data_IF_907934144249
#
_entry.id   IF_907934144249
#
_cell.length_a   1.000
_cell.length_b   1.000
_cell.length_c   1.000
_cell.angle_alpha   90.00
_cell.angle_beta   90.00
_cell.angle_gamma   90.00
#
_symmetry.space_group_name_H-M   'P 1'
#
loop_
_entity.id
_entity.type
_entity.pdbx_description
1 polymer ?
#
# COMPACT_ATOMS: atom_id res chain seq x y z
N UNK A 1 -4.97 5.87 25.53
CA UNK A 1 -3.37 5.35 25.43
C UNK A 1 -3.31 5.40 24.12
N UNK A 2 -2.74 6.28 23.63
CA UNK A 2 -2.08 6.82 22.27
C UNK A 2 -0.87 5.87 22.62
N UNK A 3 -1.25 4.40 21.46
CA UNK A 3 0.14 3.86 21.26
C UNK A 3 0.51 4.02 19.87
N UNK A 4 0.97 5.14 20.18
CA UNK A 4 2.56 5.49 18.98
C UNK A 4 2.92 4.34 18.95
N UNK A 5 2.50 4.12 17.22
CA UNK A 5 2.93 2.59 17.20
C UNK A 5 4.17 2.67 16.35
N UNK A 6 5.12 1.67 16.77
CA UNK A 6 6.68 1.28 16.01
C UNK A 6 6.58 1.79 14.94
N UNK A 7 5.58 2.36 13.58
CA UNK A 7 5.68 2.88 12.20
C UNK A 7 6.32 3.81 11.75
N UNK A 8 7.55 4.18 12.51
CA UNK A 8 8.07 5.09 11.85
C UNK A 8 9.42 4.20 11.07
N UNK A 9 9.30 3.24 10.91
CA UNK A 9 10.35 1.74 10.41
C UNK A 9 11.51 2.59 9.73
N UNK A 10 10.97 3.02 8.76
CA UNK A 10 12.30 4.07 7.59
C UNK A 10 12.69 4.95 8.23
N UNK A 11 12.09 5.81 8.91
CA UNK A 11 12.49 6.70 9.41
C UNK A 11 13.87 6.50 10.46
N UNK A 12 13.47 5.63 10.97
CA UNK A 12 14.54 4.82 11.70
C UNK A 12 15.91 3.98 10.97
N UNK A 13 15.85 3.85 9.89
CA UNK A 13 16.83 2.96 9.07
C UNK A 13 17.00 3.72 7.77
N UNK A 14 18.33 3.80 7.39
CA UNK A 14 19.00 4.54 6.12
C UNK A 14 18.45 2.97 4.94
N UNK A 15 17.45 3.92 4.11
CA UNK A 15 17.21 3.12 2.76
C UNK A 15 18.62 2.51 2.51
N UNK A 16 19.58 3.12 1.93
CA UNK A 16 21.13 2.46 1.63
C UNK A 16 20.84 1.40 2.13
N UNK A 17 20.78 1.13 3.44
CA UNK A 17 20.96 0.02 4.26
C UNK A 17 20.35 -1.18 4.33
N UNK A 18 18.84 -0.72 3.99
CA UNK A 18 17.91 -1.23 3.56
C UNK A 18 18.21 -2.45 2.40
N UNK A 19 18.59 -1.45 1.53
CA UNK A 19 19.15 -1.73 -0.62
C UNK A 19 20.27 -3.04 0.22
N UNK A 20 21.19 -2.57 0.74
CA UNK A 20 22.65 -3.41 0.53
C UNK A 20 22.23 -4.83 1.69
N UNK A 21 21.13 -4.98 2.25
CA UNK A 21 20.77 -6.30 3.13
C UNK A 21 20.06 -6.81 2.27
N UNK A 22 19.10 -6.27 1.22
CA UNK A 22 18.41 -6.86 0.26
C UNK A 22 19.59 -7.71 -0.95
N UNK A 23 20.11 -7.04 -1.81
CA UNK A 23 21.58 -7.43 -2.41
C UNK A 23 22.25 -8.13 -2.13
N UNK A 24 22.66 -8.28 -0.67
CA UNK A 24 23.16 -9.16 -0.09
C UNK A 24 22.03 -10.95 0.28
N UNK A 25 21.21 -10.63 0.41
CA UNK A 25 19.98 -11.67 0.42
C UNK A 25 19.73 -12.58 -1.15
N UNK A 26 19.42 -11.35 -1.72
CA UNK A 26 19.81 -12.21 -3.48
C UNK A 26 20.92 -12.66 -3.52
N UNK A 27 22.12 -12.59 -3.35
CA UNK A 27 23.34 -12.63 -4.01
C UNK A 27 23.09 -14.09 -3.23
N UNK A 28 22.92 -14.29 -2.04
CA UNK A 28 23.01 -16.02 -0.97
C UNK A 28 21.91 -16.51 -1.75
N UNK A 29 20.77 -16.25 -1.85
CA UNK A 29 19.58 -17.33 -2.50
C UNK A 29 20.21 -17.79 -3.63
N UNK A 30 20.74 -17.37 -4.77
CA UNK A 30 21.53 -17.67 -6.01
C UNK A 30 23.02 -18.67 -6.24
N UNK A 31 23.64 -18.24 -4.59
CA UNK A 31 24.55 -19.39 -4.45
C UNK A 31 23.86 -20.69 -3.86
N UNK A 32 24.70 -21.54 -4.69
CA UNK A 32 24.71 -23.18 -4.40
C UNK A 32 25.24 -23.85 -3.41
N UNK A 33 25.18 -23.03 -2.56
CA UNK A 33 26.35 -23.33 -1.39
C UNK A 33 25.54 -22.83 0.05
N UNK A 34 24.44 -24.45 0.06
CA UNK A 34 23.12 -23.90 0.88
C UNK A 34 23.58 -24.24 2.30
N UNK A 35 24.89 -25.32 2.69
CA UNK A 35 24.83 -25.66 3.78
C UNK A 35 25.46 -25.58 4.83
N UNK A 36 26.39 -23.75 4.90
CA UNK A 36 26.76 -22.82 5.77
C UNK A 36 26.40 -21.54 6.59
N UNK A 37 25.33 -21.06 6.01
CA UNK A 37 24.26 -19.75 6.54
C UNK A 37 23.36 -20.06 8.00
N UNK A 38 23.78 -19.90 8.91
CA UNK A 38 22.60 -19.58 9.68
C UNK A 38 22.32 -18.80 9.75
N UNK A 39 20.67 -18.60 9.16
CA UNK A 39 20.07 -17.32 8.60
C UNK A 39 19.78 -17.01 9.80
N UNK A 40 20.31 -15.89 10.76
CA UNK A 40 19.66 -15.46 12.41
C UNK A 40 18.41 -14.77 12.22
N UNK A 41 17.68 -15.81 12.21
CA UNK A 41 16.08 -15.78 12.20
C UNK A 41 15.86 -14.30 12.62
N UNK A 42 15.91 -13.80 13.49
CA UNK A 42 15.59 -12.31 14.14
C UNK A 42 15.89 -11.58 13.75
N UNK A 43 17.45 -11.00 13.17
CA UNK A 43 18.07 -9.97 12.32
C UNK A 43 17.56 -9.56 10.62
N UNK A 44 17.19 -10.65 10.45
CA UNK A 44 16.83 -11.04 8.97
C UNK A 44 15.21 -10.68 9.14
N UNK A 45 14.42 -11.16 9.63
CA UNK A 45 12.65 -10.45 10.06
C UNK A 45 12.90 -8.77 9.94
N UNK A 46 13.23 -8.36 10.85
CA UNK A 46 13.69 -6.84 11.06
C UNK A 46 13.69 -6.12 9.57
N UNK A 47 14.90 -6.60 8.79
CA UNK A 47 15.07 -6.11 7.80
C UNK A 47 14.17 -6.58 6.83
N UNK A 48 13.51 -7.39 7.18
CA UNK A 48 12.55 -7.73 5.59
C UNK A 48 10.91 -7.12 5.86
N UNK A 49 11.06 -6.68 7.06
CA UNK A 49 9.57 -5.77 7.03
C UNK A 49 9.95 -4.51 7.05
N UNK A 50 11.26 -3.76 6.83
CA UNK A 50 11.73 -2.32 6.11
C UNK A 50 11.90 -2.41 5.35
N UNK A 51 11.91 -3.78 4.53
CA UNK A 51 12.16 -3.81 3.62
C UNK A 51 10.76 -3.66 2.23
N UNK A 52 10.02 -4.45 3.06
CA UNK A 52 8.37 -4.73 2.39
C UNK A 52 7.89 -2.97 2.94
N UNK A 53 8.08 -2.53 3.78
CA UNK A 53 7.58 -1.07 4.28
C UNK A 53 8.36 -0.21 3.14
N UNK A 54 9.61 -0.32 2.59
CA UNK A 54 10.47 0.61 1.86
C UNK A 54 9.62 0.38 0.30
N UNK A 55 8.84 -0.60 -0.30
CA UNK A 55 8.34 -1.57 -1.54
C UNK A 55 7.18 -1.02 -1.34
N UNK A 56 5.91 -0.57 -0.50
CA UNK A 56 5.42 -0.32 -0.14
C UNK A 56 4.90 1.03 -0.66
N UNK A 57 5.93 2.15 -0.12
CA UNK A 57 5.84 3.45 0.12
C UNK A 57 6.79 3.50 -1.38
N UNK A 58 7.64 2.89 -2.10
CA UNK A 58 8.08 2.83 -3.35
C UNK A 58 6.58 2.61 -4.31
N UNK A 59 5.99 1.73 -4.20
CA UNK A 59 4.94 2.11 -5.46
C UNK A 59 3.50 3.08 -4.95
N UNK A 60 3.68 3.50 -3.89
CA UNK A 60 3.03 4.47 -3.92
C UNK A 60 3.35 5.39 -4.50
N UNK A 61 4.77 5.99 -4.31
CA UNK A 61 5.52 7.37 -4.60
C UNK A 61 5.86 6.89 -6.32
N UNK A 62 6.09 5.85 -6.81
CA UNK A 62 6.35 5.28 -8.06
C UNK A 62 4.88 5.94 -9.03
N UNK A 63 3.55 5.91 -8.08
CA UNK A 63 2.42 6.13 -9.24
C UNK A 63 1.66 7.40 -8.46
N UNK A 64 2.46 8.64 -8.36
CA UNK A 64 2.31 9.84 -7.78
C UNK A 64 2.16 10.09 -6.07
N UNK A 65 2.23 9.40 -5.53
CA UNK A 65 2.41 9.94 -4.09
C UNK A 65 0.81 9.52 -3.40
N UNK A 66 0.94 9.53 -1.89
CA UNK A 66 -0.07 9.65 -1.38
C UNK A 66 -1.14 10.18 -1.56
N UNK A 67 -0.74 11.44 -1.40
CA UNK A 67 -1.90 12.76 -1.06
C UNK A 67 -2.78 12.73 -2.76
N UNK A 68 -1.81 12.33 -3.90
CA UNK A 68 -2.62 12.33 -5.25
C UNK A 68 -3.57 10.98 -5.37
N UNK A 69 -3.13 9.93 -4.69
CA UNK A 69 -3.94 8.48 -5.02
C UNK A 69 -5.37 8.71 -3.72
N UNK A 70 -5.22 9.68 -2.96
CA UNK A 70 -6.39 9.78 -1.65
C UNK A 70 -7.07 10.66 -2.33
N UNK A 71 -6.73 11.74 -3.48
CA UNK A 71 -7.80 12.64 -3.68
C UNK A 71 -8.37 11.62 -5.00
N UNK A 72 -8.04 10.95 -6.05
CA UNK A 72 -8.05 10.24 -7.03
C UNK A 72 -9.49 9.14 -6.49
N UNK A 73 -8.89 8.69 -5.00
CA UNK A 73 -9.97 7.50 -4.46
C UNK A 73 -11.04 8.22 -4.04
N UNK A 74 -11.31 9.33 -3.58
CA UNK A 74 -12.36 10.20 -3.12
C UNK A 74 -12.71 10.39 -4.40
N UNK A 75 -12.19 10.75 -5.49
CA UNK A 75 -13.41 11.36 -6.72
C UNK A 75 -13.87 10.57 -7.71
N UNK A 76 -13.38 9.07 -7.09
CA UNK A 76 -13.41 7.87 -7.80
C UNK A 76 -15.13 7.03 -6.68
N UNK A 77 -15.06 7.27 -5.87
CA UNK A 77 -16.50 7.12 -4.93
C UNK A 77 -16.98 7.95 -4.83
N UNK A 78 -16.95 9.04 -5.24
CA UNK A 78 -18.02 10.42 -5.71
C UNK A 78 -18.94 10.06 -6.78
N UNK A 79 -18.03 9.65 -7.78
CA UNK A 79 -18.20 9.39 -9.09
C UNK A 79 -19.35 7.74 -9.09
N UNK A 80 -18.61 7.00 -8.25
CA UNK A 80 -19.68 5.65 -8.50
C UNK A 80 -21.07 5.98 -7.58
N UNK A 81 -20.48 6.40 -6.27
CA UNK A 81 -21.60 6.63 -5.45
C UNK A 81 -23.06 7.53 -6.08
N UNK A 82 -22.88 8.69 -6.73
CA UNK A 82 -23.73 9.01 -7.58
C UNK A 82 -24.43 8.73 -8.82
N UNK A 83 -23.41 7.38 -9.36
CA UNK A 83 -23.90 6.52 -10.36
C UNK A 83 -24.85 5.27 -10.06
N UNK A 84 -24.52 5.10 -8.32
CA UNK A 84 -25.52 3.49 -7.71
C UNK A 84 -26.72 4.98 -7.15
N UNK A 85 -26.63 5.74 -6.89
CA UNK A 85 -27.87 7.00 -6.55
C UNK A 85 -28.72 7.42 -7.74
N UNK A 86 -27.93 7.50 -8.51
CA UNK A 86 -29.43 7.78 -9.79
C UNK A 86 -29.61 6.13 -10.26
N UNK A 87 -28.91 5.14 -9.81
CA UNK A 87 -30.02 3.71 -10.31
C UNK A 87 -31.26 3.50 -9.33
N UNK A 88 -30.25 3.77 -8.01
CA UNK A 88 -31.45 3.39 -7.03
C UNK A 88 -32.55 4.62 -6.76
N UNK A 89 -32.45 5.87 -7.31
CA UNK A 89 -33.65 6.69 -7.78
C UNK A 89 -34.68 5.81 -8.82
N UNK A 90 -34.15 5.50 -10.06
CA UNK A 90 -34.52 5.22 -10.85
C UNK A 90 -35.68 3.92 -10.67
N UNK A 91 -35.30 3.25 -10.02
CA UNK A 91 -35.94 1.77 -9.81
C UNK A 91 -36.47 1.65 -8.11
N UNK A 92 -36.86 2.57 -7.38
CA UNK A 92 -37.21 2.92 -5.88
C UNK A 92 -38.91 3.07 -6.02
N UNK A 93 -39.13 2.91 -7.47
CA UNK A 93 -40.71 3.15 -7.52
C UNK A 93 -41.35 1.49 -8.19
N UNK A 94 -40.39 0.45 -8.35
CA UNK A 94 -40.62 -0.37 -9.07
C UNK A 94 -40.49 -1.86 -7.71
N UNK A 95 -41.68 -2.04 -7.65
CA UNK A 95 -41.75 -3.17 -7.15
C UNK A 95 -40.93 -4.84 -7.28
N UNK A 96 -40.79 -4.47 -9.05
CA UNK A 96 -40.11 -5.89 -9.36
C UNK A 96 -38.60 -5.95 -9.41
N UNK A 97 -38.07 -4.71 -8.78
CA UNK A 97 -36.79 -4.34 -8.71
C UNK A 97 -36.20 -4.37 -7.40
N UNK A 98 -36.66 -4.96 -7.03
CA UNK A 98 -36.52 -5.80 -4.94
C UNK A 98 -34.84 -6.48 -5.39
N UNK A 99 -34.50 -6.98 -6.25
CA UNK A 99 -33.06 -7.83 -6.01
C UNK A 99 -32.31 -6.83 -6.08
N UNK A 100 -32.49 -6.06 -7.40
CA UNK A 100 -31.64 -4.79 -8.24
C UNK A 100 -31.30 -4.35 -7.11
N UNK A 101 -32.09 -3.56 -6.12
CA UNK A 101 -32.23 -2.68 -5.38
C UNK A 101 -31.49 -3.23 -4.18
N UNK A 102 -31.57 -4.68 -3.30
CA UNK A 102 -30.70 -4.88 -2.71
C UNK A 102 -29.70 -4.91 -3.10
N UNK A 103 -29.31 -5.49 -4.32
CA UNK A 103 -27.89 -5.62 -4.98
C UNK A 103 -26.73 -4.00 -4.99
N UNK A 104 -27.58 -3.02 -4.74
CA UNK A 104 -27.32 -1.90 -5.73
C UNK A 104 -26.76 -1.20 -3.50
N UNK A 105 -27.81 -1.51 -3.02
CA UNK A 105 -27.31 -0.99 -1.52
C UNK A 105 -26.15 -1.58 -1.37
N UNK A 106 -26.01 -3.01 -1.48
CA UNK A 106 -24.90 -3.60 -1.04
C UNK A 106 -23.28 -3.12 -1.79
N UNK A 107 -23.62 -3.01 -2.96
CA UNK A 107 -22.64 -2.18 -3.76
C UNK A 107 -21.62 -0.99 -3.47
N UNK A 108 -22.72 -0.26 -2.86
CA UNK A 108 -22.49 0.83 -2.53
C UNK A 108 -21.58 0.92 -0.99
N UNK A 109 -22.20 0.15 -0.07
CA UNK A 109 -21.29 -0.33 0.92
C UNK A 109 -20.08 -0.92 0.72
N UNK A 110 -19.80 -1.88 -0.30
CA UNK A 110 -18.37 -2.19 -0.46
C UNK A 110 -17.91 -1.34 -0.92
N UNK A 111 -18.25 -0.46 -2.23
CA UNK A 111 -17.50 0.89 -2.15
C UNK A 111 -16.60 1.72 -1.49
N UNK A 112 -17.96 2.25 -0.33
CA UNK A 112 -17.19 3.47 0.91
C UNK A 112 -16.11 2.33 1.60
N UNK A 113 -16.51 0.97 1.81
CA UNK A 113 -15.33 0.27 2.88
C UNK A 113 -14.60 0.13 2.37
N UNK A 114 -14.24 -0.72 0.77
CA UNK A 114 -13.10 -0.44 -0.33
C UNK A 114 -12.10 1.25 -0.15
N UNK A 115 -13.19 1.73 -0.48
CA UNK A 115 -12.23 3.54 -0.74
C UNK A 115 -11.32 3.79 0.68
N UNK A 116 -12.53 3.61 1.47
CA UNK A 116 -11.93 4.11 3.17
C UNK A 116 -10.65 3.35 3.46
N UNK A 117 -10.98 1.91 3.87
CA UNK A 117 -9.80 0.85 3.71
C UNK A 117 -8.23 1.17 3.21
N UNK A 118 -8.46 2.02 1.62
CA UNK A 118 -7.52 1.98 0.39
C UNK A 118 -7.14 3.49 1.01
N UNK A 119 -8.07 4.56 1.29
CA UNK A 119 -7.47 5.86 2.21
C UNK A 119 -6.92 5.81 3.00
N UNK A 120 -7.33 4.80 4.17
CA UNK A 120 -6.25 4.77 5.43
C UNK A 120 -5.20 3.93 5.56
N UNK A 121 -4.75 2.92 4.16
CA UNK A 121 -3.28 2.86 3.82
C UNK A 121 -2.31 3.75 3.78
N UNK A 122 -3.42 4.61 2.81
CA UNK A 122 -2.48 5.88 2.29
C UNK A 122 -2.02 6.80 3.19
N UNK A 123 -3.05 7.43 3.96
CA UNK A 123 -2.66 8.06 5.17
C UNK A 123 -1.77 7.51 6.38
N UNK A 124 -1.27 6.05 6.43
CA UNK A 124 -0.37 5.35 7.54
C UNK A 124 1.20 6.10 6.95
N UNK A 125 0.71 6.41 5.37
CA UNK A 125 2.15 6.41 4.80
C UNK A 125 2.72 7.83 5.08
N UNK A 126 3.82 8.03 6.28
CA UNK A 126 4.47 9.31 6.79
C UNK A 126 4.82 10.23 5.15
N UNK A 127 4.96 11.70 5.37
CA UNK A 127 5.23 12.29 4.40
C UNK A 127 6.85 12.01 4.30
N UNK A 128 7.00 11.84 5.74
CA UNK A 128 9.07 12.08 5.14
C UNK A 128 9.47 10.46 4.52
N UNK A 129 8.22 9.60 4.79
CA UNK A 129 8.94 8.43 4.41
C UNK A 129 8.95 8.20 2.87
N UNK A 130 7.66 8.95 2.43
CA UNK A 130 7.35 9.75 0.96
C UNK A 130 8.51 10.71 0.55
N UNK A 131 9.26 11.28 1.11
CA UNK A 131 10.12 12.47 0.63
C UNK A 131 11.40 11.59 0.87
N UNK A 132 12.09 10.75 1.51
CA UNK A 132 13.03 9.53 1.71
C UNK A 132 13.12 8.72 0.68
N UNK A 133 12.04 8.46 -0.18
CA UNK A 133 11.75 7.51 -0.92
C UNK A 133 11.86 7.96 -2.26
N UNK A 134 11.63 9.23 -2.48
CA UNK A 134 12.06 10.32 -3.36
C UNK A 134 13.04 10.45 -3.88
N UNK A 135 13.87 10.80 -2.76
CA UNK A 135 15.12 10.94 -3.24
C UNK A 135 15.92 10.02 -3.48
N UNK A 136 15.41 8.64 -2.89
CA UNK A 136 16.58 7.34 -3.03
C UNK A 136 16.06 7.17 -4.29
N UNK A 137 15.02 7.12 -4.85
CA UNK A 137 14.23 6.50 -5.92
C UNK A 137 15.09 5.80 -7.42
N UNK A 138 16.11 6.33 -7.51
CA UNK A 138 17.20 5.73 -9.23
C UNK A 138 17.92 4.60 -7.96
N UNK A 139 18.38 4.77 -6.98
CA UNK A 139 18.95 4.05 -5.95
C UNK A 139 18.16 2.63 -6.37
N UNK A 140 16.89 2.97 -5.19
CA UNK A 140 15.80 2.11 -5.34
C UNK A 140 15.66 1.02 -6.66
N UNK A 141 15.13 1.58 -7.93
CA UNK A 141 15.26 1.22 -9.50
C UNK A 141 16.05 0.41 -9.65
N UNK A 142 17.39 1.03 -9.37
CA UNK A 142 18.67 -0.14 -9.78
C UNK A 142 18.69 -1.67 -9.37
N UNK A 143 18.15 -1.38 -7.70
CA UNK A 143 18.34 -3.04 -7.12
C UNK A 143 17.02 -3.63 -7.33
N UNK A 144 15.81 -3.00 -7.85
CA UNK A 144 14.81 -3.71 -8.50
C UNK A 144 15.31 -4.38 -10.12
N UNK A 145 15.79 -3.25 -10.84
CA UNK A 145 16.21 -4.00 -12.10
C UNK A 145 17.27 -5.00 -12.44
N UNK A 146 18.15 -5.12 -11.17
CA UNK A 146 19.18 -6.12 -11.21
C UNK A 146 18.73 -7.48 -10.53
#
# INVERSE_FOLDING_TARGET
MHLLSEKTLLSQTSIPVILQWWLRRKRLAKSRNVLSNPVVKNVDSNYLDKYQRLMDVYAVVKSGGAVAQIQAANEYRDRERDAITRRLSQISNQPEATDEYLRLQQEAQELESSTLWRINQLKDIHPEEERAVREYLPQIEQVLIR
#
